data_IF_642863948817
#
_entry.id   IF_642863948817
#
_cell.length_a   1.000
_cell.length_b   1.000
_cell.length_c   1.000
_cell.angle_alpha   90.00
_cell.angle_beta   90.00
_cell.angle_gamma   90.00
#
_symmetry.space_group_name_H-M   'P 1'
#
loop_
_entity.id
_entity.type
_entity.pdbx_description
1 polymer ?
#
# COMPACT_ATOMS: atom_id res chain seq x y z
N UNK A 1 -25.53 -7.58 3.76
CA UNK A 1 -25.48 -6.58 2.18
C UNK A 1 -25.58 -5.49 2.51
N UNK A 2 -26.80 -5.36 2.96
CA UNK A 2 -27.81 -4.16 3.40
C UNK A 2 -26.52 -2.82 4.04
N UNK A 3 -26.27 -3.33 5.45
CA UNK A 3 -25.41 -2.43 5.99
C UNK A 3 -24.38 -1.89 5.47
N UNK A 4 -23.64 -2.53 4.76
CA UNK A 4 -22.82 -1.76 3.41
C UNK A 4 -22.98 -1.34 2.33
N UNK A 5 -24.17 -1.62 1.75
CA UNK A 5 -24.97 -0.56 0.92
C UNK A 5 -25.25 0.85 1.05
N UNK A 6 -26.26 1.01 2.63
CA UNK A 6 -25.94 1.93 3.70
C UNK A 6 -24.97 2.77 3.58
N UNK A 7 -23.67 2.02 4.08
CA UNK A 7 -22.53 3.00 4.62
C UNK A 7 -21.30 2.82 3.26
N UNK A 8 -22.05 2.67 1.89
CA UNK A 8 -21.42 2.54 0.96
C UNK A 8 -20.24 4.29 0.73
N UNK A 9 -20.55 5.29 1.18
CA UNK A 9 -20.02 5.88 0.57
C UNK A 9 -18.88 6.57 1.95
N UNK A 10 -19.27 5.76 3.20
CA UNK A 10 -18.33 5.62 4.80
C UNK A 10 -17.25 5.38 4.27
N UNK A 11 -17.97 3.55 3.66
CA UNK A 11 -16.50 2.65 3.07
C UNK A 11 -15.37 3.21 2.40
N UNK A 12 -16.10 3.90 1.31
CA UNK A 12 -15.50 4.79 0.25
C UNK A 12 -14.23 5.50 0.73
N UNK A 13 -14.89 6.36 2.07
CA UNK A 13 -13.91 7.53 2.15
C UNK A 13 -13.23 7.36 3.29
N UNK A 14 -13.12 6.42 4.00
CA UNK A 14 -12.52 5.11 4.96
C UNK A 14 -10.97 4.61 3.73
N UNK A 15 -11.29 3.74 2.74
CA UNK A 15 -10.88 3.55 2.12
C UNK A 15 -9.89 4.26 1.32
N UNK A 16 -10.47 5.47 0.94
CA UNK A 16 -9.75 6.52 -0.03
C UNK A 16 -8.48 6.83 0.96
N UNK A 17 -8.67 7.41 2.61
CA UNK A 17 -8.30 8.05 2.93
C UNK A 17 -7.10 7.05 3.97
N UNK A 18 -7.10 5.46 3.59
CA UNK A 18 -6.27 4.71 3.94
C UNK A 18 -4.95 4.44 2.87
N UNK A 19 -5.82 4.60 1.88
CA UNK A 19 -4.82 4.20 0.06
C UNK A 19 -3.67 5.44 0.42
N UNK A 20 -4.21 6.80 0.64
CA UNK A 20 -3.58 7.94 0.10
C UNK A 20 -2.31 7.91 1.36
N UNK A 21 -2.95 7.75 2.59
CA UNK A 21 -1.82 7.44 4.03
C UNK A 21 -0.78 6.71 3.25
N UNK A 22 -1.34 5.26 2.72
CA UNK A 22 -0.22 4.06 2.44
C UNK A 22 0.93 4.86 1.11
N UNK A 23 -0.29 5.43 -0.04
CA UNK A 23 0.74 6.49 -0.96
C UNK A 23 1.50 7.57 -0.84
N UNK A 24 1.20 8.39 0.74
CA UNK A 24 2.37 8.99 0.60
C UNK A 24 3.37 8.69 1.71
N UNK A 25 2.98 7.17 2.65
CA UNK A 25 4.22 6.91 3.06
C UNK A 25 5.11 6.23 2.58
N UNK A 26 4.79 5.27 0.91
CA UNK A 26 5.43 4.77 0.64
C UNK A 26 6.52 4.96 -0.60
N UNK A 27 6.38 6.47 -0.97
CA UNK A 27 6.70 7.59 -1.63
C UNK A 27 8.14 8.51 -0.67
N UNK A 28 7.56 8.81 0.63
CA UNK A 28 7.99 9.26 1.79
C UNK A 28 9.69 8.42 1.91
N UNK A 29 9.08 6.73 1.97
CA UNK A 29 10.05 5.84 2.42
C UNK A 29 11.06 5.77 1.00
N UNK A 30 10.83 5.70 -0.18
CA UNK A 30 11.48 5.84 -1.93
C UNK A 30 12.04 7.10 -1.82
N UNK A 31 11.94 7.89 -1.48
CA UNK A 31 12.43 9.04 -2.17
C UNK A 31 13.23 9.54 -0.73
N UNK A 32 12.95 9.40 0.52
CA UNK A 32 13.80 10.43 1.52
C UNK A 32 14.41 8.79 2.40
N UNK A 33 13.66 7.71 3.11
CA UNK A 33 13.95 7.20 4.39
C UNK A 33 15.33 5.87 3.84
N UNK A 34 14.83 5.53 2.63
CA UNK A 34 15.68 4.39 1.71
C UNK A 34 17.11 5.12 1.22
N UNK A 35 16.60 6.22 0.30
CA UNK A 35 17.87 6.75 -0.16
C UNK A 35 19.38 6.66 1.83
N UNK A 36 18.46 7.62 2.47
CA UNK A 36 19.34 7.44 3.73
C UNK A 36 19.87 6.48 4.66
N UNK A 37 19.38 5.39 3.82
CA UNK A 37 19.94 3.80 4.50
C UNK A 37 21.87 4.18 4.17
N UNK A 38 22.39 4.51 3.22
CA UNK A 38 23.54 4.60 2.96
C UNK A 38 24.44 5.33 3.47
N UNK A 39 23.40 6.51 4.76
CA UNK A 39 24.59 7.43 5.08
C UNK A 39 24.57 7.44 6.75
N UNK A 40 23.88 5.98 7.35
CA UNK A 40 23.98 5.61 8.63
C UNK A 40 25.47 5.05 9.24
N UNK A 41 26.06 4.96 8.36
CA UNK A 41 27.59 4.42 8.69
C UNK A 41 27.65 2.71 9.28
N UNK A 42 28.45 1.91 9.35
CA UNK A 42 29.03 0.91 9.93
C UNK A 42 28.77 0.49 11.09
N UNK A 43 29.24 1.22 12.06
CA UNK A 43 29.00 0.91 13.44
C UNK A 43 27.24 1.25 13.64
N UNK A 44 26.92 1.96 13.09
CA UNK A 44 25.08 1.86 13.64
C UNK A 44 24.53 1.48 13.33
N UNK A 45 24.64 0.68 11.72
CA UNK A 45 23.61 0.46 10.73
C UNK A 45 22.26 -0.73 11.11
N UNK A 46 22.94 -2.00 11.82
CA UNK A 46 22.27 -2.97 12.37
C UNK A 46 21.55 -2.79 13.19
N UNK A 47 21.59 -1.36 13.96
CA UNK A 47 20.52 -0.98 15.46
C UNK A 47 19.53 -0.31 14.57
N UNK A 48 19.87 0.94 13.82
CA UNK A 48 19.25 1.60 12.51
C UNK A 48 18.31 0.57 12.25
N UNK A 49 18.54 -0.74 11.15
CA UNK A 49 17.67 -1.14 10.24
C UNK A 49 16.99 -1.99 11.23
N UNK A 50 17.36 -2.57 12.40
CA UNK A 50 16.14 -3.75 13.15
C UNK A 50 15.46 -2.64 13.54
N UNK A 51 15.51 -1.49 13.93
CA UNK A 51 14.53 -0.66 14.77
C UNK A 51 13.81 0.02 13.44
N UNK A 52 14.23 0.09 12.44
CA UNK A 52 13.56 0.87 11.17
C UNK A 52 12.22 -0.42 10.87
N UNK A 53 12.91 -1.66 11.08
CA UNK A 53 11.79 -3.19 10.65
C UNK A 53 10.67 -3.19 11.51
N UNK A 54 10.89 -3.52 12.86
CA UNK A 54 9.93 -2.85 13.87
C UNK A 54 9.03 -1.94 13.58
N UNK A 55 9.59 -0.52 13.88
CA UNK A 55 8.78 0.82 13.57
C UNK A 55 7.81 0.52 12.37
N UNK A 56 8.25 0.25 11.18
CA UNK A 56 7.41 0.43 10.07
C UNK A 56 6.51 -0.79 9.87
N UNK A 57 6.75 -1.82 10.57
CA UNK A 57 5.96 -2.80 10.59
C UNK A 57 4.62 -2.54 11.54
N UNK A 58 4.82 -1.76 12.44
CA UNK A 58 4.35 -1.43 13.78
C UNK A 58 3.05 -0.36 12.93
N UNK A 59 3.80 0.89 12.18
CA UNK A 59 3.24 1.87 11.63
C UNK A 59 2.10 1.93 10.94
N UNK A 60 2.59 0.83 9.47
CA UNK A 60 1.58 0.13 8.16
C UNK A 60 0.50 -0.92 8.92
N UNK A 61 0.88 -1.28 9.83
CA UNK A 61 -0.34 -2.71 10.45
C UNK A 61 -1.67 -1.89 9.78
N UNK A 62 -2.64 -0.88 10.80
CA UNK A 62 -3.34 -0.52 10.39
C UNK A 62 -3.81 0.29 9.32
N UNK A 63 -3.61 1.59 8.93
CA UNK A 63 -3.42 1.21 6.82
C UNK A 63 -3.49 0.72 5.98
N UNK A 64 -3.08 -0.31 6.61
CA UNK A 64 -2.38 -1.56 5.01
C UNK A 64 -3.51 -2.03 5.18
N UNK A 65 -4.15 -2.75 6.89
CA UNK A 65 -5.60 -3.35 7.12
C UNK A 65 -7.09 -2.82 6.72
N UNK A 66 -6.97 -1.60 6.85
CA UNK A 66 -7.78 -1.18 6.79
C UNK A 66 -8.04 -0.97 5.24
N UNK A 67 -7.16 -0.59 4.49
CA UNK A 67 -6.99 -0.56 3.24
C UNK A 67 -7.50 -2.05 2.59
N UNK A 68 -7.30 -3.08 2.72
CA UNK A 68 -7.42 -4.50 2.15
C UNK A 68 -8.60 -4.78 2.43
N UNK A 69 -9.36 -4.70 4.27
CA UNK A 69 -10.46 -4.67 4.29
C UNK A 69 -11.65 -3.82 3.53
N UNK A 70 -11.41 -2.62 3.48
CA UNK A 70 -12.43 -1.91 2.39
C UNK A 70 -12.52 -2.10 1.16
N UNK A 71 -11.47 -2.56 0.38
CA UNK A 71 -10.88 -2.95 -0.89
C UNK A 71 -12.20 -4.36 -0.89
N UNK A 72 -12.02 -5.12 -0.09
CA UNK A 72 -12.68 -6.31 -0.07
C UNK A 72 -13.71 -5.90 -0.34
N UNK A 73 -14.58 -5.12 0.66
CA UNK A 73 -15.64 -4.34 1.17
C UNK A 73 -16.61 -3.63 -0.41
N UNK A 74 -15.64 -3.44 -1.25
CA UNK A 74 -15.89 -2.52 -2.89
C UNK A 74 -16.08 -3.56 -3.60
N UNK A 75 -15.12 -4.54 -3.47
CA UNK A 75 -15.18 -5.70 -4.81
C UNK A 75 -16.80 -6.54 -4.40
N UNK A 76 -16.83 -6.58 -3.29
CA UNK A 76 -18.50 -6.99 -2.82
C UNK A 76 -19.62 -5.87 -2.75
N UNK A 77 -19.34 -4.83 -3.03
CA UNK A 77 -20.63 -3.60 -4.04
C UNK A 77 -20.64 -3.75 -5.23
N UNK A 78 -19.44 -3.65 -5.76
CA UNK A 78 -19.08 -3.94 -6.81
C UNK A 78 -19.94 -5.19 -7.98
N UNK A 79 -19.78 -6.60 -7.48
CA UNK A 79 -19.79 -7.52 -8.02
C UNK A 79 -21.09 -8.17 -7.57
N UNK A 80 -21.99 -8.13 -6.30
CA UNK A 80 -22.75 -8.63 -5.76
C UNK A 80 -23.71 -7.39 -4.86
N UNK A 81 -23.02 -6.01 -5.18
CA UNK A 81 -24.06 -5.29 -5.04
C UNK A 81 -24.83 -4.41 -5.84
N UNK A 82 -24.62 -4.47 -7.09
CA UNK A 82 -25.22 -4.01 -8.22
C UNK A 82 -24.29 -2.83 -8.52
N UNK A 83 -23.39 -2.42 -7.91
CA UNK A 83 -22.49 -1.17 -7.87
C UNK A 83 -22.03 -1.19 -9.38
N UNK A 84 -21.87 -1.65 -10.31
CA UNK A 84 -21.07 -1.66 -11.86
C UNK A 84 -20.26 -0.48 -12.00
N UNK A 85 -20.44 0.45 -11.31
CA UNK A 85 -19.29 1.74 -12.03
C UNK A 85 -18.24 1.60 -11.06
N UNK A 86 -18.61 0.91 -9.70
CA UNK A 86 -17.43 0.42 -8.91
C UNK A 86 -16.01 -0.77 -9.64
N UNK A 87 -17.05 -1.65 -10.66
CA UNK A 87 -16.18 -2.54 -10.87
C UNK A 87 -14.75 -2.79 -11.51
N UNK A 88 -14.54 -1.24 -12.34
CA UNK A 88 -13.21 -1.50 -13.18
C UNK A 88 -12.20 -0.88 -11.93
N UNK A 89 -12.37 0.01 -11.56
CA UNK A 89 -11.59 0.89 -10.21
C UNK A 89 -11.13 -0.68 -9.18
N UNK A 90 -12.07 -1.29 -9.06
CA UNK A 90 -12.07 -2.52 -8.21
C UNK A 90 -10.86 -3.16 -8.69
N UNK A 91 -11.09 -3.93 -9.38
CA UNK A 91 -10.58 -4.60 -10.15
C UNK A 91 -9.07 -4.19 -10.33
N UNK A 92 -8.76 -2.98 -11.26
CA UNK A 92 -7.28 -2.27 -11.27
C UNK A 92 -6.88 -2.30 -9.68
N UNK A 93 -7.15 -2.01 -8.66
CA UNK A 93 -6.66 -1.48 -7.55
C UNK A 93 -6.60 -2.88 -6.79
N UNK A 94 -7.50 -3.76 -6.82
CA UNK A 94 -7.59 -5.42 -6.82
C UNK A 94 -6.05 -5.96 -6.91
N UNK A 95 -5.82 -5.84 -8.63
CA UNK A 95 -4.73 -6.42 -9.56
C UNK A 95 -2.85 -5.62 -8.44
N UNK A 96 -3.45 -4.24 -8.41
CA UNK A 96 -2.38 -3.32 -8.12
C UNK A 96 -1.69 -3.99 -6.71
N UNK A 97 -2.84 -4.34 -6.13
CA UNK A 97 -2.57 -4.87 -3.96
C UNK A 97 -2.04 -6.23 -4.65
N UNK A 98 -2.41 -6.91 -5.64
CA UNK A 98 -1.40 -8.38 -5.85
C UNK A 98 0.12 -8.04 -5.73
N UNK A 99 0.13 -7.11 -6.84
CA UNK A 99 1.82 -6.73 -7.34
C UNK A 99 2.44 -6.31 -5.80
N UNK A 100 1.40 -5.56 -5.09
CA UNK A 100 1.98 -5.11 -3.59
C UNK A 100 2.59 -6.28 -2.91
N UNK A 101 1.49 -6.73 -2.73
CA UNK A 101 1.65 -8.14 -1.57
C UNK A 101 2.88 -9.33 -2.31
N UNK A 102 2.67 -9.74 -3.95
CA UNK A 102 4.05 -10.05 -4.32
C UNK A 102 5.51 -9.45 -4.51
N UNK A 103 5.60 -8.38 -4.59
CA UNK A 103 7.01 -7.42 -4.20
C UNK A 103 7.51 -7.66 -2.76
N UNK A 104 6.47 -7.23 -1.92
CA UNK A 104 6.88 -6.94 -0.97
C UNK A 104 7.46 -8.22 0.16
N UNK A 105 6.42 -9.55 -0.42
CA UNK A 105 6.87 -10.68 0.09
C UNK A 105 8.01 -11.57 -0.35
N UNK A 106 8.51 -11.32 -1.96
CA UNK A 106 9.34 -11.92 -2.59
C UNK A 106 10.68 -11.26 -3.00
N UNK A 107 10.42 -10.02 -3.18
CA UNK A 107 11.58 -8.96 -2.76
C UNK A 107 11.85 -8.08 -1.12
N UNK A 108 11.06 -7.52 -1.20
CA UNK A 108 11.03 -6.31 0.39
C UNK A 108 11.56 -7.04 1.43
N UNK A 109 10.92 -8.02 1.66
CA UNK A 109 10.93 -8.71 3.02
C UNK A 109 12.31 -9.81 3.04
N UNK A 110 13.01 -10.27 1.82
CA UNK A 110 13.60 -10.77 2.01
C UNK A 110 15.32 -9.74 1.86
N UNK A 111 15.13 -8.60 1.32
CA UNK A 111 16.03 -7.70 1.19
C UNK A 111 16.46 -7.01 2.92
N UNK A 112 15.26 -6.66 3.44
CA UNK A 112 15.38 -6.36 4.79
C UNK A 112 16.21 -7.16 5.54
N UNK A 113 15.64 -8.87 5.62
CA UNK A 113 16.70 -9.67 6.45
C UNK A 113 18.49 -10.07 5.55
N UNK A 114 18.06 -9.63 4.45
CA UNK A 114 19.78 -9.73 4.51
C UNK A 114 20.27 -8.26 4.48
N UNK A 115 19.90 -7.37 4.65
CA UNK A 115 20.72 -5.80 5.39
C UNK A 115 20.48 -6.13 7.12
N UNK A 116 19.84 -6.89 7.34
CA UNK A 116 19.60 -7.01 8.67
C UNK A 116 21.17 -6.90 9.46
N UNK A 117 22.47 -7.68 8.58
CA UNK A 117 23.71 -8.14 9.60
C UNK A 117 24.46 -6.93 8.98
N UNK A 118 23.99 -6.26 7.82
CA UNK A 118 24.91 -4.80 7.83
C UNK A 118 24.41 -4.40 6.31
N UNK A 119 24.98 -2.92 6.15
CA UNK A 119 24.83 -2.30 4.63
C UNK A 119 25.38 -3.25 3.71
N UNK A 120 24.44 -3.48 2.41
CA UNK A 120 25.09 -3.92 1.13
C UNK A 120 24.46 -3.40 0.15
N UNK A 121 25.25 -2.41 -0.65
CA UNK A 121 25.05 -1.68 -1.75
C UNK A 121 23.96 -2.09 -2.93
N UNK A 122 24.48 -3.86 -3.34
CA UNK A 122 23.69 -4.67 -4.20
C UNK A 122 21.89 -5.04 -3.69
N UNK A 123 22.08 -5.00 -2.22
CA UNK A 123 21.10 -5.35 -2.02
C UNK A 123 19.95 -4.34 -1.78
N UNK A 124 20.52 -3.56 -1.35
CA UNK A 124 19.82 -1.64 -1.21
C UNK A 124 19.09 -1.76 -2.68
N UNK A 125 20.23 -1.30 -3.56
CA UNK A 125 19.75 -1.39 -4.91
C UNK A 125 18.49 -1.96 -5.08
N UNK A 126 17.97 -3.23 -5.09
CA UNK A 126 17.37 -4.15 -4.94
C UNK A 126 16.11 -3.64 -4.41
N UNK A 127 16.06 -3.51 -3.37
CA UNK A 127 15.00 -2.76 -2.40
C UNK A 127 14.72 -1.43 -3.27
N UNK A 128 15.66 -0.67 -3.43
CA UNK A 128 15.12 0.56 -3.97
C UNK A 128 14.26 0.42 -4.97
N UNK A 129 14.52 -1.08 -6.57
CA UNK A 129 14.30 -1.04 -7.49
C UNK A 129 12.29 -1.77 -6.92
N UNK A 130 12.46 -2.81 -5.99
CA UNK A 130 11.62 -3.01 -5.60
C UNK A 130 10.13 -2.16 -4.91
N UNK A 131 11.23 -1.18 -4.38
CA UNK A 131 10.28 -0.44 -3.76
C UNK A 131 9.31 1.05 -4.49
N UNK A 132 10.69 0.50 -5.75
CA UNK A 132 9.52 2.15 -6.58
C UNK A 132 8.51 1.28 -7.64
N UNK A 133 8.84 -0.34 -7.64
CA UNK A 133 7.40 -0.62 -8.09
C UNK A 133 5.97 -0.70 -7.18
N UNK A 134 6.55 -1.33 -6.01
CA UNK A 134 5.46 -0.63 -5.07
C UNK A 134 5.18 0.79 -4.71
N UNK A 135 5.69 1.71 -5.14
CA UNK A 135 5.17 3.37 -4.86
C UNK A 135 4.15 3.43 -6.36
N UNK A 136 4.80 2.71 -7.29
CA UNK A 136 3.73 3.06 -8.83
C UNK A 136 2.09 2.19 -8.48
N UNK A 137 2.71 1.54 -8.21
CA UNK A 137 1.15 0.19 -7.10
C UNK A 137 0.41 0.87 -6.59
N UNK A 138 0.90 1.41 -5.42
CA UNK A 138 0.14 2.03 -4.61
C UNK A 138 -0.32 3.36 -5.03
N UNK A 139 0.00 4.18 -5.57
CA UNK A 139 -0.01 5.42 -6.38
C UNK A 139 -1.73 4.65 -7.49
N UNK A 140 -1.15 4.09 -8.07
CA UNK A 140 -2.73 3.32 -9.13
C UNK A 140 -3.71 3.12 -8.18
N UNK A 141 -3.29 2.27 -7.08
CA UNK A 141 -4.57 2.36 -5.41
C UNK A 141 -5.05 3.55 -5.40
N UNK A 142 -4.49 4.40 -5.20
CA UNK A 142 -4.71 5.94 -4.75
C UNK A 142 -5.75 6.65 -5.97
N UNK A 143 -5.48 6.66 -7.27
CA UNK A 143 -5.83 6.81 -8.22
C UNK A 143 -7.62 6.26 -8.11
N UNK A 144 -7.37 4.79 -7.99
CA UNK A 144 -8.43 3.62 -8.33
C UNK A 144 -9.28 4.21 -7.20
N UNK A 145 -8.91 4.77 -5.50
CA UNK A 145 -9.50 5.01 -4.69
C UNK A 145 -10.45 5.84 -4.62
N UNK A 146 -9.83 7.55 -5.53
CA UNK A 146 -10.51 8.84 -6.06
C UNK A 146 -11.06 8.19 -7.10
N UNK A 147 -11.09 7.79 -7.81
CA UNK A 147 -11.97 7.40 -9.29
C UNK A 147 -13.63 6.60 -8.23
N UNK A 148 -13.09 5.30 -7.75
CA UNK A 148 -14.59 5.05 -7.04
C UNK A 148 -15.40 6.24 -5.93
N UNK A 149 -14.47 7.19 -5.52
CA UNK A 149 -15.34 7.89 -4.74
C UNK A 149 -16.19 9.09 -5.65
N UNK A 150 -15.38 9.66 -6.62
CA UNK A 150 -15.75 10.40 -7.39
C UNK A 150 -17.24 9.51 -7.97
N UNK A 151 -17.34 8.34 -8.94
CA UNK A 151 -18.20 7.68 -9.62
C UNK A 151 -19.11 6.82 -8.99
N UNK A 152 -18.59 6.29 -7.93
CA UNK A 152 -19.36 5.22 -7.27
C UNK A 152 -21.07 5.87 -6.53
N UNK A 153 -20.44 7.10 -6.41
CA UNK A 153 -21.90 7.61 -5.61
C UNK A 153 -23.22 8.04 -6.74
N UNK A 154 -22.27 8.42 -7.91
CA UNK A 154 -23.87 8.62 -8.86
C UNK A 154 -24.22 7.97 -9.62
N UNK A 155 -23.84 6.30 -9.78
CA UNK A 155 -25.25 5.98 -10.25
C UNK A 155 -26.41 5.00 -9.68
N UNK A 156 -27.12 5.99 -8.66
CA UNK A 156 -28.03 5.74 -7.96
C UNK A 156 -29.30 6.89 -8.15
N UNK A 157 -29.24 7.33 -9.64
CA UNK A 157 -30.43 7.55 -10.42
C UNK A 157 -30.61 6.99 -11.98
#
# INVERSE_FOLDING_TARGET
>A
MEVLQRNSRTLLVIHLAATLFMVGLIWTIHYVHYPLFANVGEPAYVGFQAAHVDRIGKLLFVPWLTEGVTLIGILVLAFLGGHKALRVPAVINGAAMVVILVISGFWSAPAHGKLADGFDISVHDQLMAANLIRSLAWTVCGACAVWSLLFGSLSTR
#
